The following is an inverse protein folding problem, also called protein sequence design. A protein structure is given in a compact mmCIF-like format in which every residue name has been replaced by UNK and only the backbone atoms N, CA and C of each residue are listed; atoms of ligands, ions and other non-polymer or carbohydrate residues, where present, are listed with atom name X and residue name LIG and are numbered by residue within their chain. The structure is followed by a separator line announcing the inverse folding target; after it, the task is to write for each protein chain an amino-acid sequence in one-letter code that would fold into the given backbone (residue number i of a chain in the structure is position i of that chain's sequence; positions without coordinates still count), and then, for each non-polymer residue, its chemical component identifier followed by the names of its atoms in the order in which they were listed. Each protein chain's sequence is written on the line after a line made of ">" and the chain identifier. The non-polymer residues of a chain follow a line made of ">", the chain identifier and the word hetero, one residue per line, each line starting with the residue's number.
data_IF_693273182723
#
_entry.id   IF_693273182723
#
_cell.length_a   1.000
_cell.length_b   1.000
_cell.length_c   1.000
_cell.angle_alpha   90.00
_cell.angle_beta   90.00
_cell.angle_gamma   90.00
#
_symmetry.space_group_name_H-M   'P 1'
#
loop_
_entity.id
_entity.type
_entity.pdbx_description
1 polymer ?
#
# COMPACT_ATOMS: atom_id res chain seq x y z
N UNK A 1 0.46 28.80 1.94
CA UNK A 1 0.43 27.80 0.82
C UNK A 1 0.71 28.48 -0.49
N UNK A 2 1.68 27.95 -0.77
CA UNK A 2 2.35 28.82 -2.16
C UNK A 2 3.47 27.74 -2.99
N UNK A 3 2.98 26.26 -2.81
CA UNK A 3 3.61 25.52 -3.89
C UNK A 3 2.34 24.85 -3.98
N UNK A 4 2.61 24.53 -5.75
CA UNK A 4 1.32 24.33 -6.80
C UNK A 4 0.34 24.74 -6.99
N UNK A 5 0.68 26.30 -7.19
CA UNK A 5 -0.37 27.59 -8.33
C UNK A 5 0.01 26.61 -9.74
N UNK A 6 0.88 25.82 -10.52
CA UNK A 6 1.16 25.94 -11.65
C UNK A 6 0.21 24.41 -12.07
N UNK A 7 -0.47 24.89 -13.06
CA UNK A 7 -1.44 24.11 -13.79
C UNK A 7 -0.58 22.58 -14.21
N UNK A 8 -1.49 21.76 -14.31
CA UNK A 8 -1.26 20.53 -14.47
C UNK A 8 -1.15 19.98 -16.18
N UNK A 9 -0.35 19.98 -16.94
CA UNK A 9 -0.62 19.30 -18.61
C UNK A 9 0.00 18.03 -18.16
N UNK A 10 -1.03 17.02 -18.82
CA UNK A 10 -0.62 15.27 -18.61
C UNK A 10 -1.27 15.03 -19.95
N UNK A 11 0.55 14.32 -20.18
CA UNK A 11 -0.05 13.42 -21.61
C UNK A 11 -0.40 11.66 -21.04
N UNK A 12 -1.44 11.20 -21.78
CA UNK A 12 -2.29 9.79 -21.80
C UNK A 12 -1.90 9.11 -22.67
N UNK A 13 -2.07 7.77 -23.04
CA UNK A 13 -1.84 7.08 -24.43
C UNK A 13 -3.44 6.37 -23.92
N UNK A 14 -3.94 6.74 -23.41
CA UNK A 14 -5.46 6.02 -23.37
C UNK A 14 -6.48 6.83 -24.02
N UNK A 15 -7.31 6.64 -24.82
CA UNK A 15 -8.51 7.33 -25.31
C UNK A 15 -10.07 6.52 -24.31
N UNK A 16 -9.45 5.45 -23.64
CA UNK A 16 -10.85 5.59 -23.03
C UNK A 16 -11.74 5.65 -21.29
N UNK A 17 -10.61 6.76 -20.84
CA UNK A 17 -10.93 7.52 -20.03
C UNK A 17 -11.02 9.04 -20.18
N UNK A 18 -12.27 9.57 -19.61
CA UNK A 18 -12.54 11.15 -19.48
C UNK A 18 -11.44 11.60 -18.87
N UNK A 19 -10.70 12.71 -18.88
CA UNK A 19 -9.63 13.57 -18.48
C UNK A 19 -10.11 13.93 -16.75
N UNK A 20 -11.22 14.14 -16.45
CA UNK A 20 -11.57 13.69 -14.70
C UNK A 20 -11.23 12.45 -14.38
N UNK A 21 -11.14 11.29 -15.09
CA UNK A 21 -10.52 10.01 -14.55
C UNK A 21 -9.31 9.74 -14.39
N UNK A 22 -8.35 10.39 -15.54
CA UNK A 22 -7.14 10.65 -15.96
C UNK A 22 -6.44 11.10 -14.61
N UNK A 23 -6.57 13.18 -14.34
CA UNK A 23 -6.27 13.23 -13.10
C UNK A 23 -6.47 12.68 -12.12
N UNK A 24 -7.68 11.73 -11.54
CA UNK A 24 -8.28 11.18 -10.16
C UNK A 24 -6.93 9.81 -10.16
N UNK A 25 -6.81 9.39 -11.51
CA UNK A 25 -5.65 8.42 -11.36
C UNK A 25 -4.38 8.69 -11.32
N UNK A 26 -4.27 10.30 -11.95
CA UNK A 26 -2.84 10.72 -11.72
C UNK A 26 -1.91 11.03 -10.25
N UNK A 27 -3.22 11.65 -10.09
CA UNK A 27 -3.77 12.02 -8.03
C UNK A 27 -2.79 11.37 -7.54
N UNK A 28 -2.53 9.74 -7.72
CA UNK A 28 -2.43 8.64 -6.85
C UNK A 28 -0.79 8.62 -6.94
N UNK A 29 -0.40 8.99 -7.41
CA UNK A 29 1.49 9.12 -8.09
C UNK A 29 1.91 9.67 -6.77
N UNK A 30 1.41 10.66 -5.76
CA UNK A 30 2.24 10.62 -4.86
C UNK A 30 2.05 9.75 -3.70
N UNK A 31 1.42 8.53 -3.97
CA UNK A 31 1.38 7.66 -3.17
C UNK A 31 3.01 6.32 -3.17
N UNK A 32 3.27 6.77 -4.34
CA UNK A 32 4.32 6.50 -4.79
C UNK A 32 6.06 7.02 -3.58
N UNK A 33 5.58 8.28 -3.77
CA UNK A 33 6.64 8.85 -2.89
C UNK A 33 6.50 8.28 -1.42
N UNK A 34 5.29 8.37 -1.02
CA UNK A 34 4.65 8.11 0.55
C UNK A 34 5.61 7.13 0.53
N UNK A 35 5.66 5.65 -0.69
CA UNK A 35 5.55 4.18 0.06
C UNK A 35 7.25 4.45 0.02
N UNK A 36 8.39 5.37 -0.80
CA UNK A 36 9.39 5.66 -0.63
C UNK A 36 9.90 5.92 0.74
N UNK A 37 9.22 7.15 1.29
CA UNK A 37 9.73 8.00 2.74
C UNK A 37 9.01 6.82 3.88
N UNK A 38 8.08 5.98 3.91
CA UNK A 38 7.92 4.72 4.31
C UNK A 38 8.97 4.07 5.06
N UNK A 39 9.46 3.24 3.88
CA UNK A 39 10.30 2.78 3.15
C UNK A 39 12.17 2.69 4.01
N UNK A 40 12.48 4.09 3.89
CA UNK A 40 13.23 4.88 5.04
C UNK A 40 12.89 5.02 5.82
N UNK A 41 11.85 5.11 6.75
CA UNK A 41 11.40 5.16 7.74
C UNK A 41 11.77 4.27 8.88
N UNK A 42 12.08 4.37 9.83
CA UNK A 42 12.91 3.78 11.48
C UNK A 42 11.63 3.43 12.04
N UNK A 43 10.85 4.49 12.30
CA UNK A 43 9.67 4.46 12.76
C UNK A 43 8.26 3.49 12.17
N UNK A 44 8.52 4.02 11.00
CA UNK A 44 6.53 3.51 10.28
C UNK A 44 6.75 2.36 8.80
N UNK A 45 8.31 1.90 8.83
CA UNK A 45 8.45 1.15 7.95
C UNK A 45 9.62 0.23 7.92
N UNK A 46 10.97 -0.01 6.89
CA UNK A 46 11.26 -1.16 7.07
C UNK A 46 13.03 -0.85 7.43
N UNK A 47 13.20 0.72 8.15
CA UNK A 47 14.32 1.66 8.58
C UNK A 47 15.41 1.84 7.59
N UNK A 48 15.44 1.57 6.40
CA UNK A 48 16.49 1.34 5.59
C UNK A 48 17.60 2.49 6.00
N UNK A 49 17.08 3.39 6.31
CA UNK A 49 17.78 4.87 6.91
C UNK A 49 19.08 4.08 7.86
N UNK A 50 18.36 3.46 8.68
CA UNK A 50 19.05 2.89 10.28
C UNK A 50 20.05 1.10 9.88
N UNK A 51 20.22 1.21 8.73
CA UNK A 51 20.98 0.28 7.83
C UNK A 51 22.57 0.73 8.03
N UNK A 52 22.73 1.60 7.62
CA UNK A 52 23.80 2.14 7.73
C UNK A 52 25.34 1.48 6.83
N UNK A 53 24.26 1.35 5.79
CA UNK A 53 24.95 0.34 4.52
C UNK A 53 26.01 1.43 3.28
N UNK A 54 27.03 0.76 3.32
CA UNK A 54 27.85 1.59 2.30
C UNK A 54 28.22 1.16 0.82
N UNK A 55 27.60 -0.23 0.52
CA UNK A 55 27.65 -0.63 -0.79
C UNK A 55 26.59 -0.90 -1.33
N UNK A 56 26.56 -0.70 -1.97
CA UNK A 56 25.39 -0.65 -3.27
C UNK A 56 24.68 -1.96 -3.29
N UNK A 57 25.65 -3.06 -3.43
CA UNK A 57 24.88 -3.97 -3.58
C UNK A 57 23.99 -4.51 -2.22
N UNK A 58 24.45 -4.10 -1.35
CA UNK A 58 23.58 -4.14 -0.05
C UNK A 58 22.36 -3.84 0.01
N UNK A 59 22.41 -2.43 -0.24
CA UNK A 59 21.51 -1.48 -0.20
C UNK A 59 20.12 -2.39 -0.81
N UNK A 60 20.57 -2.73 -2.54
CA UNK A 60 19.92 -3.32 -3.47
C UNK A 60 19.01 -4.69 -3.03
N UNK A 61 19.68 -5.25 -2.05
CA UNK A 61 19.39 -6.58 -1.04
C UNK A 61 18.48 -6.46 -0.34
N UNK A 62 18.55 -5.35 0.75
CA UNK A 62 17.86 -4.55 1.60
C UNK A 62 16.36 -4.36 0.78
N UNK A 63 16.59 -3.63 -0.07
CA UNK A 63 15.29 -3.31 -0.95
C UNK A 63 14.47 -4.14 -1.41
N UNK A 64 15.21 -5.20 -2.01
CA UNK A 64 14.45 -6.36 -2.59
C UNK A 64 13.79 -6.83 -1.56
N UNK A 65 14.15 -7.09 -0.31
CA UNK A 65 13.91 -7.63 0.95
C UNK A 65 12.71 -6.75 1.65
N UNK A 66 12.33 -5.74 1.55
CA UNK A 66 11.99 -4.65 2.16
C UNK A 66 10.61 -4.83 1.14
N UNK A 67 10.80 -4.84 -0.31
CA UNK A 67 10.05 -4.60 -1.16
C UNK A 67 8.98 -5.90 -1.06
N UNK A 68 9.56 -7.34 -0.95
CA UNK A 68 8.87 -8.32 -1.13
C UNK A 68 8.24 -8.28 0.14
N UNK A 69 8.67 -8.04 1.90
CA UNK A 69 7.80 -7.89 2.88
C UNK A 69 7.03 -6.84 2.41
N UNK A 70 6.82 -5.67 2.17
CA UNK A 70 5.74 -4.73 1.59
C UNK A 70 4.53 -5.75 1.29
N UNK A 71 5.03 -6.63 -0.01
CA UNK A 71 3.70 -6.92 -0.53
C UNK A 71 3.04 -8.07 0.18
N UNK A 72 4.06 -8.94 1.60
CA UNK A 72 3.40 -9.67 1.67
C UNK A 72 2.23 -8.66 3.24
N UNK A 73 2.21 -8.09 3.62
CA UNK A 73 2.14 -7.30 4.57
C UNK A 73 0.99 -6.62 3.84
N UNK A 74 0.78 -6.29 2.42
CA UNK A 74 -0.06 -5.75 1.69
C UNK A 74 -1.05 -6.76 1.65
N UNK A 75 -1.07 -8.08 1.20
CA UNK A 75 -2.08 -9.22 0.82
C UNK A 75 -2.31 -9.35 2.74
N UNK A 76 -1.97 -9.66 3.51
CA UNK A 76 -2.29 -9.94 4.75
C UNK A 76 -3.17 -9.14 5.50
N UNK A 77 -2.78 -7.27 5.34
CA UNK A 77 -3.83 -6.64 5.60
C UNK A 77 -4.85 -6.81 4.48
N UNK A 78 -4.61 -6.64 3.03
CA UNK A 78 -6.40 -6.68 2.41
C UNK A 78 -7.06 -7.88 2.82
N UNK A 79 -6.75 -8.99 3.38
CA UNK A 79 -7.48 -10.15 3.42
C UNK A 79 -7.67 -9.66 5.34
N UNK A 80 -6.97 -9.13 6.13
CA UNK A 80 -8.08 -9.01 7.48
C UNK A 80 -9.00 -7.73 7.45
N UNK A 81 -8.91 -6.73 5.99
CA UNK A 81 -9.52 -5.87 6.27
C UNK A 81 -10.89 -6.44 5.36
N UNK A 82 -10.57 -7.34 4.36
CA UNK A 82 -12.37 -8.33 3.56
C UNK A 82 -12.80 -9.24 5.25
N UNK A 83 -12.28 -9.53 5.97
CA UNK A 83 -12.49 -10.71 6.90
C UNK A 83 -13.06 -9.18 8.11
N UNK A 84 -13.21 -7.99 8.09
CA UNK A 84 -13.67 -7.16 8.92
C UNK A 84 -13.00 -6.95 10.41
N UNK A 85 -11.82 -7.81 10.13
CA UNK A 85 -10.33 -7.36 11.33
C UNK A 85 -10.28 -5.95 11.73
N UNK A 86 -10.37 -5.22 10.40
CA UNK A 86 -9.72 -3.62 10.66
C UNK A 86 -10.24 -3.26 11.62
N UNK A 87 -11.59 -2.98 11.87
CA UNK A 87 -12.81 -2.69 12.71
C UNK A 87 -12.08 -2.79 14.48
N UNK A 88 -11.56 -3.88 14.67
CA UNK A 88 -11.22 -4.36 16.06
C UNK A 88 -9.41 -3.62 16.24
N UNK A 89 -9.14 -3.30 15.38
CA UNK A 89 -7.10 -2.12 15.54
C UNK A 89 -7.82 -0.68 15.12
N UNK A 90 -8.95 -0.19 15.01
CA UNK A 90 -9.81 1.27 15.02
C UNK A 90 -10.46 1.54 16.69
N UNK A 91 -9.62 2.66 17.31
CA UNK A 91 -9.88 2.83 18.34
C UNK A 91 -11.67 3.84 17.71
N UNK A 92 -11.45 4.36 16.52
CA UNK A 92 -12.46 5.28 15.95
C UNK A 92 -13.90 4.30 15.45
N UNK A 93 -14.92 5.21 15.72
CA UNK A 93 -16.44 4.57 15.41
C UNK A 93 -16.26 4.50 13.74
N UNK A 94 -15.55 5.02 12.72
CA UNK A 94 -15.51 5.45 11.13
C UNK A 94 -16.13 3.89 10.47
N UNK A 95 -16.78 3.44 10.31
CA UNK A 95 -16.93 2.20 9.42
C UNK A 95 -17.36 2.23 8.25
N UNK A 96 -17.59 3.63 7.36
CA UNK A 96 -17.56 3.72 6.05
C UNK A 96 -16.47 4.38 5.03
N UNK A 97 -15.13 3.82 5.96
CA UNK A 97 -13.86 4.05 4.87
C UNK A 97 -12.54 4.03 5.61
N UNK A 98 -11.77 3.08 5.13
CA UNK A 98 -10.57 2.57 5.76
C UNK A 98 -9.78 3.73 6.64
N UNK A 99 -9.40 3.21 7.39
CA UNK A 99 -8.62 4.28 8.49
C UNK A 99 -7.33 3.69 8.56
N UNK A 100 -6.98 3.01 8.48
CA UNK A 100 -5.68 2.20 8.87
C UNK A 100 -5.50 2.10 8.16
N UNK A 101 -3.65 1.78 7.28
CA UNK A 101 -3.30 1.15 5.75
C UNK A 101 -3.10 -0.25 6.37
N UNK A 102 -2.99 -0.95 5.05
CA UNK A 102 -3.28 -2.27 4.91
C UNK A 102 -1.64 -3.23 5.58
N UNK A 103 -0.37 -2.30 5.68
CA UNK A 103 1.14 -2.83 6.45
C UNK A 103 0.39 -2.27 7.92
N UNK A 104 0.27 -1.43 7.93
CA UNK A 104 -0.16 -1.24 9.74
C UNK A 104 -1.12 -1.91 10.65
N UNK A 105 -2.53 -2.29 9.54
CA UNK A 105 -3.08 -3.42 10.21
C UNK A 105 -2.67 -4.80 9.91
N UNK A 106 -1.91 -5.48 9.03
CA UNK A 106 -1.47 -6.38 8.75
C UNK A 106 0.22 -6.70 9.73
N UNK A 107 0.70 -5.64 10.20
CA UNK A 107 1.72 -5.55 11.42
C UNK A 107 0.86 -6.01 12.86
N UNK A 108 -0.40 -5.15 13.09
CA UNK A 108 -1.07 -5.03 14.28
C UNK A 108 -1.92 -6.90 14.46
N UNK A 109 -2.17 -7.41 12.97
CA UNK A 109 -2.64 -8.64 12.97
C UNK A 109 -1.66 -10.04 13.35
N UNK A 110 -0.96 -9.78 12.52
CA UNK A 110 0.22 -10.36 12.99
C UNK A 110 0.93 -10.51 14.80
N UNK A 111 0.94 -9.42 15.03
CA UNK A 111 1.69 -9.09 16.61
C UNK A 111 0.72 -10.06 17.26
N UNK A 112 -0.67 -9.88 17.14
CA UNK A 112 -2.02 -10.22 17.99
C UNK A 112 -2.64 -12.18 17.58
N UNK A 113 -1.93 -12.31 16.50
CA UNK A 113 -2.34 -13.65 16.00
C UNK A 113 -1.53 -14.17 14.77
N UNK A 114 -0.03 -14.18 14.83
CA UNK A 114 0.86 -14.73 14.18
C UNK A 114 0.72 -16.24 13.18
N UNK A 115 0.11 -17.21 13.67
CA UNK A 115 -0.95 -17.65 12.92
C UNK A 115 -1.76 -17.86 11.74
N UNK A 116 -2.48 -16.30 11.71
CA UNK A 116 -3.06 -16.32 10.87
C UNK A 116 -2.18 -16.52 9.15
N UNK A 117 -1.43 -16.49 9.60
CA UNK A 117 0.18 -17.19 8.23
C UNK A 117 -0.40 -18.63 7.84
N UNK A 118 -0.28 -19.07 8.51
CA UNK A 118 -0.49 -20.64 8.10
C UNK A 118 -2.04 -20.78 7.53
N UNK A 119 -2.91 -20.17 8.15
CA UNK A 119 -4.41 -20.27 7.61
C UNK A 119 -4.70 -19.46 6.06
N UNK A 120 -3.75 -18.22 6.04
CA UNK A 120 -4.07 -17.82 4.84
C UNK A 120 -3.49 -18.17 3.33
N UNK A 121 -3.84 -18.63 2.55
CA UNK A 121 -3.16 -19.04 1.42
C UNK A 121 -3.19 -17.57 0.33
N UNK A 122 -1.70 -17.03 -0.28
CA UNK A 122 -1.64 -15.99 -0.87
C UNK A 122 -2.04 -16.25 -1.92
N UNK A 123 -2.05 -17.04 -2.37
CA UNK A 123 -2.18 -16.41 -4.14
C UNK A 123 -4.33 -16.69 -4.54
N UNK A 124 -4.92 -17.27 -2.93
CA UNK A 124 -6.67 -16.89 -3.50
C UNK A 124 -6.49 -15.35 -3.20
N UNK A 125 -6.08 -14.78 -1.89
CA UNK A 125 -5.74 -13.52 -1.93
C UNK A 125 -5.25 -12.53 -3.05
N UNK A 126 -4.37 -12.84 -3.65
CA UNK A 126 -3.82 -12.01 -4.47
C UNK A 126 -4.79 -12.28 -6.14
N UNK A 127 -5.53 -13.07 -6.04
CA UNK A 127 -6.27 -13.46 -7.18
C UNK A 127 -8.04 -12.70 -6.96
N UNK A 128 -8.30 -12.61 -5.46
CA UNK A 128 -9.09 -11.76 -5.11
C UNK A 128 -8.74 -10.19 -5.50
N UNK A 129 -7.73 -9.76 -5.06
CA UNK A 129 -7.48 -8.81 -4.84
C UNK A 129 -7.68 -7.83 -6.61
N UNK A 130 -6.76 -8.86 -7.36
CA UNK A 130 -6.50 -8.91 -9.04
C UNK A 130 -8.18 -8.25 -9.55
N UNK A 131 -9.21 -9.30 -8.76
CA UNK A 131 -10.49 -9.11 -9.65
C UNK A 131 -11.07 -7.89 -9.29
N UNK A 132 -10.29 -7.27 -8.02
CA UNK A 132 -11.21 -6.48 -7.14
C UNK A 132 -10.74 -5.34 -7.87
N UNK A 133 -8.97 -5.60 -8.06
CA UNK A 133 -8.50 -3.94 -9.06
C UNK A 133 -9.22 -4.00 -10.27
N UNK A 134 -9.13 -4.82 -11.26
CA UNK A 134 -9.81 -4.83 -13.04
C UNK A 134 -11.39 -4.39 -12.34
N UNK A 135 -11.94 -4.70 -11.81
CA UNK A 135 -13.22 -3.96 -11.56
C UNK A 135 -13.04 -2.97 -11.16
N UNK A 136 -12.49 -2.39 -10.28
CA UNK A 136 -11.97 -0.77 -10.00
C UNK A 136 -11.77 -0.02 -10.83
N UNK A 137 -10.11 -0.28 -12.01
CA UNK A 137 -9.89 0.24 -13.01
C UNK A 137 -11.48 0.70 -13.70
N UNK A 138 -11.96 -0.88 -14.30
CA UNK A 138 -13.14 -0.70 -15.30
C UNK A 138 -14.19 0.37 -14.41
N UNK A 139 -14.62 0.42 -13.53
CA UNK A 139 -15.88 1.39 -13.34
C UNK A 139 -15.59 2.86 -13.25
N UNK A 140 -14.09 3.16 -13.55
CA UNK A 140 -13.70 4.67 -14.01
C UNK A 140 -14.06 4.38 -15.87
#
# INVERSE_FOLDING_TARGET
>A
RSAAKEPWLIFSSTNNFKPREIMKLYSRRMQIEQNFRDEKSERFGFGLRASYSRSAGRVLVLSLLATLSTIVLWLIGYHAENQGLHLRFQANSIKTRRVISYLTLAENVLRHSPLILKRTVLSTVLNHLARTYQNMVLVY
#
